data_IF_389120878177
#
_entry.id   IF_389120878177
#
_cell.length_a   1.000
_cell.length_b   1.000
_cell.length_c   1.000
_cell.angle_alpha   90.00
_cell.angle_beta   90.00
_cell.angle_gamma   90.00
#
_symmetry.space_group_name_H-M   'P 1'
#
loop_
_entity.id
_entity.type
_entity.pdbx_description
1 polymer ?
#
# COMPACT_ATOMS: atom_id res chain seq x y z
N UNK A 1 -12.69 -29.00 -9.63
CA UNK A 1 -12.93 -26.94 -9.44
C UNK A 1 -14.05 -26.80 -8.64
N UNK A 2 -13.77 -25.90 -7.62
CA UNK A 2 -14.67 -24.95 -7.03
C UNK A 2 -14.60 -23.64 -7.26
N UNK A 3 -16.37 -23.08 -7.38
CA UNK A 3 -16.44 -22.07 -7.70
C UNK A 3 -16.95 -21.08 -6.38
N UNK A 4 -16.18 -19.43 -6.56
CA UNK A 4 -15.94 -18.81 -5.33
C UNK A 4 -16.98 -17.86 -6.00
N UNK A 5 -17.95 -16.92 -4.83
CA UNK A 5 -18.42 -15.83 -5.07
C UNK A 5 -17.56 -14.58 -4.83
N UNK A 6 -17.15 -13.78 -5.66
CA UNK A 6 -15.93 -12.76 -5.44
C UNK A 6 -16.68 -11.38 -6.13
N UNK A 7 -16.05 -10.19 -5.86
CA UNK A 7 -16.69 -8.76 -6.27
C UNK A 7 -14.88 -8.04 -6.49
N UNK A 8 -14.70 -7.63 -8.08
CA UNK A 8 -13.83 -6.67 -8.14
C UNK A 8 -13.40 -6.09 -7.03
N UNK A 9 -12.22 -5.43 -6.54
CA UNK A 9 -12.12 -4.46 -5.63
C UNK A 9 -12.50 -2.80 -6.33
N UNK A 10 -12.63 -2.87 -6.81
CA UNK A 10 -13.59 -1.21 -7.45
C UNK A 10 -14.56 -1.15 -7.61
N UNK A 11 -15.40 -2.29 -7.40
CA UNK A 11 -16.73 -2.23 -7.58
C UNK A 11 -17.36 -2.49 -6.01
N UNK A 12 -16.59 -3.32 -4.69
CA UNK A 12 -16.81 -2.94 -3.06
C UNK A 12 -16.47 -1.83 -3.41
N UNK A 13 -15.58 -1.13 -3.55
CA UNK A 13 -14.86 0.52 -2.87
C UNK A 13 -16.31 1.20 -3.66
N UNK A 14 -16.78 1.43 -4.99
CA UNK A 14 -17.85 1.62 -5.02
C UNK A 14 -18.95 1.35 -4.59
N UNK A 15 -19.52 0.50 -4.26
CA UNK A 15 -20.90 0.52 -2.95
C UNK A 15 -20.23 0.61 -1.47
N UNK A 16 -19.11 0.58 -1.07
CA UNK A 16 -19.03 1.36 -0.12
C UNK A 16 -19.17 3.02 0.07
N UNK A 17 -18.56 3.98 -0.88
CA UNK A 17 -18.43 5.11 -1.12
C UNK A 17 -19.66 5.65 -1.22
N UNK A 18 -20.47 4.76 -1.72
CA UNK A 18 -21.94 5.12 -2.16
C UNK A 18 -23.17 4.81 -0.90
N UNK A 19 -22.44 4.44 -0.27
CA UNK A 19 -23.39 3.87 1.17
C UNK A 19 -22.77 5.14 2.22
N UNK A 20 -21.89 5.02 2.24
CA UNK A 20 -21.09 6.34 3.53
C UNK A 20 -21.57 7.85 2.77
N UNK A 21 -22.05 8.46 1.76
CA UNK A 21 -22.03 9.29 1.26
C UNK A 21 -23.35 9.70 0.26
N UNK A 22 -24.14 8.60 0.72
CA UNK A 22 -26.11 8.34 0.55
C UNK A 22 -25.97 8.68 -0.94
N UNK A 23 -25.45 8.14 -1.70
CA UNK A 23 -25.21 7.92 -3.33
C UNK A 23 -24.83 9.33 -4.33
N UNK A 24 -24.48 10.04 -3.01
CA UNK A 24 -23.74 11.48 -3.89
C UNK A 24 -22.12 11.62 -4.57
N UNK A 25 -21.60 10.80 -3.95
CA UNK A 25 -19.78 10.62 -4.83
C UNK A 25 -20.22 9.27 -4.94
N UNK A 26 -18.84 9.33 -5.91
CA UNK A 26 -18.72 8.03 -6.81
C UNK A 26 -16.84 7.69 -6.18
N UNK A 27 -16.48 6.16 -6.82
CA UNK A 27 -15.02 5.77 -6.45
C UNK A 27 -14.30 5.69 -7.72
N UNK A 28 -13.84 6.32 -8.35
CA UNK A 28 -12.55 6.25 -9.30
C UNK A 28 -11.01 5.83 -9.21
N UNK A 29 -10.90 4.97 -9.84
CA UNK A 29 -9.07 4.53 -9.43
C UNK A 29 -9.09 3.88 -11.19
N UNK A 30 -7.70 4.36 -11.74
CA UNK A 30 -7.31 3.90 -12.96
C UNK A 30 -6.06 2.26 -12.61
N UNK A 31 -5.96 2.73 -11.59
CA UNK A 31 -5.08 1.35 -10.65
C UNK A 31 -6.04 0.27 -10.23
N UNK A 32 -7.24 0.83 -9.58
CA UNK A 32 -7.95 -0.44 -9.30
C UNK A 32 -9.46 -1.16 -10.57
N UNK A 33 -9.07 -0.19 -11.93
CA UNK A 33 -9.86 -0.74 -12.94
C UNK A 33 -8.73 -2.03 -13.61
N UNK A 34 -7.27 -1.72 -13.08
CA UNK A 34 -6.51 -2.27 -14.59
C UNK A 34 -6.20 -3.70 -13.14
N UNK A 35 -6.03 -3.45 -11.67
CA UNK A 35 -6.43 -4.78 -11.08
C UNK A 35 -6.76 -6.13 -11.57
N UNK A 36 -6.24 -6.94 -10.82
CA UNK A 36 -6.69 -8.49 -11.39
C UNK A 36 -7.06 -8.91 -9.86
N UNK A 37 -7.51 -7.55 -8.99
CA UNK A 37 -7.96 -8.39 -6.94
C UNK A 37 -9.28 -8.37 -7.27
N UNK A 38 -9.91 -9.29 -6.84
CA UNK A 38 -10.86 -9.77 -6.39
C UNK A 38 -11.11 -9.63 -4.77
N UNK A 39 -11.73 -9.24 -4.24
CA UNK A 39 -12.85 -9.29 -2.69
C UNK A 39 -13.53 -10.48 -2.66
N UNK A 40 -13.37 -11.46 -1.43
CA UNK A 40 -14.60 -12.54 -1.38
C UNK A 40 -14.21 -12.50 0.40
N UNK A 41 -15.18 -13.30 0.99
CA UNK A 41 -14.73 -13.87 2.26
C UNK A 41 -15.15 -15.15 2.51
N UNK A 42 -14.60 -15.60 3.81
CA UNK A 42 -14.84 -16.84 4.31
C UNK A 42 -16.11 -17.11 3.86
N UNK A 43 -17.52 -16.71 4.47
CA UNK A 43 -18.67 -17.62 3.50
C UNK A 43 -18.92 -18.23 2.07
N UNK A 44 -18.46 -17.41 1.36
CA UNK A 44 -18.02 -17.49 0.08
C UNK A 44 -17.04 -18.34 -0.40
N UNK A 45 -16.23 -18.27 0.16
CA UNK A 45 -14.66 -19.19 0.40
C UNK A 45 -15.41 -20.68 0.73
N UNK A 46 -15.98 -21.07 1.54
CA UNK A 46 -16.72 -22.27 2.25
C UNK A 46 -17.96 -22.77 1.05
N UNK A 47 -18.57 -21.80 0.20
CA UNK A 47 -19.70 -22.24 -0.44
C UNK A 47 -20.63 -22.05 -0.18
N UNK A 48 -20.86 -21.09 0.89
CA UNK A 48 -22.62 -20.78 1.55
C UNK A 48 -23.03 -19.90 0.57
N UNK A 49 -24.66 -20.18 0.13
CA UNK A 49 -24.76 -20.03 -0.81
C UNK A 49 -25.41 -18.55 -1.35
N UNK A 50 -25.67 -17.72 -0.07
CA UNK A 50 -25.92 -16.52 0.15
C UNK A 50 -25.06 -15.73 1.23
N UNK A 51 -23.53 -15.72 0.76
CA UNK A 51 -22.28 -15.41 1.85
C UNK A 51 -22.45 -13.67 1.85
N UNK A 52 -22.78 -12.97 3.12
CA UNK A 52 -22.31 -11.67 2.72
C UNK A 52 -20.60 -10.89 3.43
N UNK A 53 -20.46 -10.46 2.38
CA UNK A 53 -19.21 -9.81 2.96
C UNK A 53 -19.45 -8.46 3.58
N UNK A 54 -18.85 -8.59 4.85
CA UNK A 54 -18.71 -7.57 6.09
C UNK A 54 -17.52 -6.93 5.91
N UNK A 55 -17.34 -5.85 5.43
CA UNK A 55 -16.33 -4.95 5.29
C UNK A 55 -16.72 -3.59 5.26
N UNK A 56 -15.50 -2.80 5.56
CA UNK A 56 -15.79 -1.50 5.56
C UNK A 56 -14.81 -0.19 5.03
N UNK A 57 -14.81 0.97 4.75
CA UNK A 57 -13.97 1.32 3.59
C UNK A 57 -12.89 1.49 4.03
N UNK A 58 -12.12 1.46 5.19
CA UNK A 58 -10.71 2.00 5.81
C UNK A 58 -10.07 0.70 5.78
N UNK A 59 -10.80 -0.16 5.86
CA UNK A 59 -10.12 -2.24 6.04
C UNK A 59 -9.93 -2.01 4.39
N UNK A 60 -10.94 -1.83 3.59
CA UNK A 60 -10.48 -2.24 2.03
C UNK A 60 -9.39 -0.89 1.66
N UNK A 61 -9.85 0.37 1.86
CA UNK A 61 -8.22 0.93 1.73
C UNK A 61 -7.12 0.38 2.17
N UNK A 62 -6.77 0.48 3.34
CA UNK A 62 -6.09 -0.14 4.13
C UNK A 62 -5.16 -1.19 3.49
N UNK A 63 -5.96 -1.93 3.25
CA UNK A 63 -5.59 -3.72 2.35
C UNK A 63 -4.86 -3.55 1.22
N UNK A 64 -5.28 -2.18 0.61
CA UNK A 64 -5.07 -2.06 -1.24
C UNK A 64 -4.03 -1.32 -0.90
N UNK A 65 -3.95 -0.27 0.04
CA UNK A 65 -2.98 0.53 0.10
C UNK A 65 -1.50 -0.20 0.54
N UNK A 66 -1.83 -1.14 1.39
CA UNK A 66 -0.94 -2.36 2.13
C UNK A 66 0.08 -2.94 0.75
N UNK A 67 -1.00 -3.32 0.06
CA UNK A 67 -0.92 -4.53 -0.91
C UNK A 67 -0.38 -3.69 -2.48
N UNK A 68 -0.63 -2.69 -2.97
CA UNK A 68 -0.78 -1.86 -4.08
C UNK A 68 -0.29 -0.18 -4.26
N UNK A 69 0.83 -0.14 -3.19
CA UNK A 69 1.18 1.65 -2.66
C UNK A 69 0.22 2.76 -2.92
N UNK A 70 -0.92 2.56 -2.74
CA UNK A 70 -1.68 3.58 -3.21
C UNK A 70 -1.82 4.69 -2.63
N UNK A 71 -2.57 6.14 -3.03
CA UNK A 71 -2.80 7.08 -2.23
C UNK A 71 -4.84 7.44 -2.54
N UNK A 72 -5.42 8.02 -1.53
CA UNK A 72 -6.88 8.27 -1.76
C UNK A 72 -6.67 10.30 -2.02
N UNK A 73 -7.58 10.80 -2.91
CA UNK A 73 -7.70 11.86 -2.48
C UNK A 73 -9.19 12.69 -2.87
N UNK A 74 -10.05 13.56 -2.67
CA UNK A 74 -10.94 13.81 -3.03
C UNK A 74 -11.19 14.71 -3.95
N UNK A 75 -12.36 14.68 -5.03
CA UNK A 75 -12.22 15.76 -5.97
C UNK A 75 -13.45 16.19 -6.41
N UNK A 76 -14.54 16.81 -6.26
CA UNK A 76 -16.13 17.16 -7.23
C UNK A 76 -16.41 15.91 -6.70
N UNK A 77 -16.85 15.38 -5.51
CA UNK A 77 -17.68 14.53 -5.22
C UNK A 77 -16.80 13.05 -5.97
N UNK A 78 -16.02 13.07 -6.34
CA UNK A 78 -14.89 11.41 -6.51
C UNK A 78 -14.04 11.49 -5.20
N UNK A 79 -14.40 10.06 -5.01
CA UNK A 79 -13.07 9.38 -4.00
C UNK A 79 -11.98 9.11 -4.91
N UNK A 80 -11.25 9.03 -5.13
CA UNK A 80 -9.96 9.27 -6.08
C UNK A 80 -8.75 8.46 -5.41
N UNK A 81 -8.64 7.02 -6.29
CA UNK A 81 -7.59 6.09 -5.36
C UNK A 81 -6.06 6.13 -7.02
N UNK A 82 -5.38 6.61 -6.76
CA UNK A 82 -4.35 6.24 -7.50
C UNK A 82 -2.79 5.61 -6.80
N UNK A 83 -2.15 5.28 -7.67
CA UNK A 83 -0.64 5.10 -7.01
C UNK A 83 -0.17 6.06 -6.37
N UNK A 84 1.00 5.93 -5.40
CA UNK A 84 1.43 6.99 -4.73
C UNK A 84 2.45 7.67 -5.70
N UNK A 85 2.90 7.21 -6.61
CA UNK A 85 3.83 7.79 -7.72
C UNK A 85 3.61 8.65 -8.46
N UNK A 86 2.32 8.86 -8.56
CA UNK A 86 1.27 9.65 -9.42
C UNK A 86 0.78 10.75 -8.29
N UNK A 87 0.58 10.06 -7.22
CA UNK A 87 0.44 11.11 -6.18
C UNK A 87 1.36 12.33 -5.50
N UNK A 88 2.50 12.19 -5.79
CA UNK A 88 4.13 11.81 -5.55
C UNK A 88 4.69 12.54 -6.45
N UNK A 89 3.83 13.42 -7.23
CA UNK A 89 4.42 13.68 -8.49
C UNK A 89 5.64 15.03 -8.46
N UNK A 90 6.09 15.68 -9.45
CA UNK A 90 7.32 16.80 -9.30
C UNK A 90 6.55 17.89 -10.09
N UNK A 91 5.21 17.90 -10.07
CA UNK A 91 4.22 18.96 -10.96
C UNK A 91 4.18 20.10 -9.58
N UNK A 92 5.16 21.29 -10.44
CA UNK A 92 5.16 22.42 -9.42
C UNK A 92 3.97 23.30 -9.39
N UNK A 93 3.20 23.38 -8.57
CA UNK A 93 1.99 23.45 -8.03
C UNK A 93 1.61 25.63 -8.06
N UNK A 94 2.84 25.74 -7.19
CA UNK A 94 3.23 27.28 -7.07
C UNK A 94 4.08 27.50 -5.97
N UNK A 95 4.44 28.82 -6.65
CA UNK A 95 5.96 29.11 -5.82
C UNK A 95 5.18 30.04 -4.58
N UNK A 96 5.54 30.01 -3.62
CA UNK A 96 5.76 30.72 -2.15
C UNK A 96 6.57 31.63 -1.69
N UNK A 97 7.52 31.57 -2.79
CA UNK A 97 8.44 33.23 -3.11
C UNK A 97 9.37 32.83 -1.62
N UNK A 98 9.94 34.16 -1.46
CA UNK A 98 11.47 34.39 -0.29
C UNK A 98 10.59 33.90 0.77
N UNK A 99 11.15 32.97 2.03
CA UNK A 99 10.31 32.57 3.22
C UNK A 99 11.40 32.96 3.99
N UNK A 100 11.55 33.69 4.88
CA UNK A 100 12.17 34.02 6.29
C UNK A 100 12.81 33.26 7.26
N UNK A 101 11.55 32.94 8.03
CA UNK A 101 11.72 31.72 8.84
C UNK A 101 11.31 30.23 8.30
N UNK A 102 11.75 29.66 7.79
CA UNK A 102 11.59 27.77 7.69
C UNK A 102 12.64 27.05 8.94
N UNK A 103 11.59 26.30 9.15
CA UNK A 103 12.44 25.86 10.52
C UNK A 103 12.55 24.00 9.67
N UNK A 104 13.09 23.33 9.84
CA UNK A 104 13.10 21.98 8.90
C UNK A 104 13.50 20.66 10.29
N UNK A 105 12.69 19.88 10.54
CA UNK A 105 12.83 19.19 11.22
C UNK A 105 12.21 17.70 10.67
N UNK A 106 13.95 16.37 10.93
CA UNK A 106 13.38 15.12 11.14
C UNK A 106 11.63 14.47 10.76
N UNK A 107 10.71 13.99 9.85
CA UNK A 107 9.12 13.88 10.10
C UNK A 107 8.84 12.21 10.55
N UNK A 108 9.03 12.21 11.89
CA UNK A 108 9.55 10.74 12.47
C UNK A 108 8.14 10.00 12.36
N UNK A 109 6.87 10.22 12.04
CA UNK A 109 6.05 9.50 11.07
C UNK A 109 7.05 8.46 10.46
N UNK A 110 7.72 8.96 9.45
CA UNK A 110 8.54 8.60 8.06
C UNK A 110 10.04 7.89 8.71
N UNK A 111 10.26 7.63 9.35
CA UNK A 111 11.36 6.88 10.05
C UNK A 111 10.81 5.62 10.32
N UNK A 112 11.74 4.44 9.94
CA UNK A 112 11.55 3.19 10.42
C UNK A 112 12.96 2.47 9.73
N UNK A 113 13.32 1.74 10.73
CA UNK A 113 14.11 0.39 10.74
C UNK A 113 13.99 -0.82 9.94
N UNK A 114 13.00 -1.10 10.68
CA UNK A 114 12.04 -2.46 10.72
C UNK A 114 10.92 -2.23 9.99
N UNK A 115 10.24 -3.16 8.61
CA UNK A 115 9.47 -3.20 7.58
C UNK A 115 8.60 -4.91 8.06
N UNK A 116 7.27 -4.24 8.24
CA UNK A 116 6.78 -5.79 8.32
C UNK A 116 5.40 -5.52 7.03
N UNK A 117 5.45 -6.63 6.67
CA UNK A 117 4.48 -6.94 5.30
C UNK A 117 3.72 -8.25 5.50
N UNK A 118 2.69 -8.29 4.71
CA UNK A 118 1.80 -9.64 4.64
C UNK A 118 0.55 -9.79 5.63
N UNK A 119 0.11 -10.65 5.90
CA UNK A 119 -1.63 -10.62 6.51
C UNK A 119 -1.67 -10.79 8.46
N UNK A 120 -3.03 -10.50 8.46
CA UNK A 120 -3.67 -10.78 9.67
C UNK A 120 -3.28 -12.26 9.89
N UNK A 121 -2.32 -12.78 11.36
CA UNK A 121 -2.49 -14.07 11.31
C UNK A 121 -3.94 -14.58 11.57
N UNK A 122 -3.95 -16.05 11.44
CA UNK A 122 -4.97 -16.63 12.55
C UNK A 122 -4.23 -17.55 12.66
N UNK A 123 -4.48 -18.32 14.31
CA UNK A 123 -4.10 -19.30 14.92
C UNK A 123 -4.15 -20.80 14.29
N UNK A 124 -3.50 -21.20 12.92
CA UNK A 124 -3.92 -22.56 12.72
C UNK A 124 -2.83 -23.27 13.20
N UNK A 125 -3.00 -24.25 14.36
CA UNK A 125 -2.11 -24.63 15.43
C UNK A 125 -1.55 -25.67 15.23
N UNK A 126 -1.92 -26.15 13.84
CA UNK A 126 -0.57 -27.55 13.20
C UNK A 126 -0.47 -27.21 12.18
N UNK A 127 0.29 -25.47 11.84
CA UNK A 127 1.16 -25.33 10.70
C UNK A 127 2.56 -24.97 10.38
N UNK A 128 2.99 -25.35 11.89
CA UNK A 128 4.46 -25.23 12.14
C UNK A 128 5.68 -26.36 10.81
N UNK A 129 6.14 -25.46 10.30
CA UNK A 129 7.30 -26.47 9.14
C UNK A 129 6.89 -26.21 8.06
N UNK A 130 5.76 -25.32 7.41
CA UNK A 130 5.77 -25.09 6.37
C UNK A 130 6.17 -23.86 5.26
N UNK A 131 6.51 -23.74 4.27
CA UNK A 131 7.08 -22.76 3.20
C UNK A 131 5.75 -22.11 2.93
N UNK A 132 5.33 -20.86 3.98
CA UNK A 132 4.52 -19.89 3.28
C UNK A 132 5.09 -18.85 2.67
N UNK A 133 4.89 -18.72 1.38
CA UNK A 133 5.26 -17.74 0.58
C UNK A 133 4.61 -15.99 0.81
N UNK A 134 3.46 -16.23 1.33
CA UNK A 134 2.34 -14.83 0.86
C UNK A 134 2.12 -14.88 2.55
N UNK A 135 2.98 -15.34 3.73
CA UNK A 135 1.99 -14.91 4.81
C UNK A 135 2.59 -13.64 5.62
N UNK A 136 3.51 -13.33 6.84
CA UNK A 136 3.91 -12.30 7.07
C UNK A 136 5.55 -12.56 7.21
N UNK A 137 5.99 -11.54 6.46
CA UNK A 137 7.53 -11.22 6.97
C UNK A 137 8.10 -10.07 7.07
N UNK A 138 9.08 -9.73 8.09
CA UNK A 138 9.71 -9.26 8.66
C UNK A 138 11.20 -8.57 8.35
N UNK A 139 11.57 -7.51 7.63
CA UNK A 139 12.58 -7.26 7.07
C UNK A 139 13.23 -5.90 7.66
N UNK A 140 14.60 -6.28 8.47
CA UNK A 140 15.36 -5.38 8.99
C UNK A 140 16.56 -4.76 8.61
N UNK A 141 16.61 -3.45 8.78
CA UNK A 141 18.09 -3.02 8.11
C UNK A 141 18.75 -2.85 9.88
N UNK A 142 20.23 -2.81 10.03
CA UNK A 142 20.98 -2.65 10.35
C UNK A 142 21.29 -1.28 11.14
N UNK A 143 20.46 -0.33 11.55
CA UNK A 143 20.24 1.31 11.55
C UNK A 143 19.96 0.69 13.58
N UNK A 144 20.94 1.26 13.98
CA UNK A 144 20.58 1.58 15.57
C UNK A 144 20.00 2.69 16.32
N UNK A 145 20.01 3.97 15.36
CA UNK A 145 19.58 5.19 15.61
C UNK A 145 17.82 5.19 15.63
N UNK A 146 17.69 4.04 14.78
CA UNK A 146 15.75 4.34 14.27
C UNK A 146 15.79 2.99 15.28
N UNK A 147 14.72 2.71 16.30
CA UNK A 147 13.77 1.53 16.44
C UNK A 147 13.01 1.57 16.12
N UNK A 148 12.28 1.83 14.68
CA UNK A 148 10.89 1.72 14.50
C UNK A 148 10.42 0.75 13.67
N UNK A 149 9.48 -0.08 13.67
CA UNK A 149 8.53 -0.56 12.86
C UNK A 149 7.56 0.18 12.21
N UNK A 150 7.84 -0.28 10.82
CA UNK A 150 6.63 0.24 9.67
C UNK A 150 5.94 -0.78 9.18
N UNK A 151 4.43 -0.95 9.68
CA UNK A 151 3.56 -2.08 9.59
C UNK A 151 2.47 -1.85 8.47
N UNK A 152 3.13 -2.71 7.08
CA UNK A 152 2.25 -3.16 5.76
C UNK A 152 1.35 -4.24 6.21
N UNK A 153 1.46 -4.95 7.57
CA UNK A 153 0.20 -5.87 7.94
C UNK A 153 -1.20 -5.60 7.18
N UNK A 154 -1.73 -6.13 5.68
CA UNK A 154 -3.30 -6.40 5.63
C UNK A 154 -4.30 -6.26 6.19
N UNK A 155 -5.19 -6.22 6.68
CA UNK A 155 -6.25 -6.20 7.49
C UNK A 155 -7.37 -7.83 6.46
N UNK A 156 -7.16 -7.25 5.49
CA UNK A 156 -7.44 -8.51 4.04
C UNK A 156 -6.21 -9.50 4.24
N UNK A 157 -7.04 -10.58 4.28
CA UNK A 157 -5.94 -11.89 4.22
C UNK A 157 -5.84 -12.10 2.51
N UNK A 158 -4.89 -12.85 2.12
CA UNK A 158 -4.40 -13.26 0.59
C UNK A 158 -3.10 -14.33 0.92
N UNK A 159 -3.07 -15.08 2.32
CA UNK A 159 -2.32 -16.38 2.28
C UNK A 159 -3.00 -17.61 1.72
N UNK A 160 -2.18 -17.94 1.15
CA UNK A 160 -3.18 -19.29 0.25
C UNK A 160 -3.17 -19.99 0.83
N UNK A 161 -2.49 -20.26 1.94
CA UNK A 161 -2.81 -21.68 3.18
C UNK A 161 -4.09 -21.10 3.44
N UNK A 162 -3.88 -19.84 4.23
CA UNK A 162 -5.71 -19.95 4.74
C UNK A 162 -6.88 -19.62 3.87
N UNK A 163 -6.42 -19.21 2.46
CA UNK A 163 -7.90 -19.78 1.66
C UNK A 163 -8.07 -21.34 1.25
N UNK A 164 -6.94 -21.89 1.29
CA UNK A 164 -7.32 -23.42 1.27
C UNK A 164 -8.07 -24.16 2.11
N UNK A 165 -7.29 -23.83 3.52
CA UNK A 165 -7.73 -24.00 4.75
C UNK A 165 -9.02 -23.84 4.91
N UNK A 166 -9.54 -22.80 4.62
CA UNK A 166 -10.82 -22.02 4.46
C UNK A 166 -12.29 -23.00 3.88
N UNK A 167 -10.92 -23.00 2.36
CA UNK A 167 -12.08 -23.89 1.55
C UNK A 167 -12.02 -25.45 1.92
N UNK A 168 -11.62 -26.12 2.98
CA UNK A 168 -11.08 -27.79 2.74
C UNK A 168 -12.33 -27.70 4.03
N UNK A 169 -12.35 -26.44 4.56
CA UNK A 169 -13.28 -26.99 6.03
C UNK A 169 -14.95 -26.81 5.72
N UNK A 170 -15.16 -27.84 5.09
CA UNK A 170 -16.89 -28.16 4.59
C UNK A 170 -17.53 -28.23 5.81
N UNK A 171 -17.12 -28.79 6.98
CA UNK A 171 -18.13 -29.22 7.78
C UNK A 171 -19.18 -27.98 8.01
N UNK A 172 -19.90 -28.31 8.24
CA UNK A 172 -21.05 -27.11 8.25
C UNK A 172 -21.20 -26.06 7.49
N UNK A 173 -21.37 -26.19 6.16
CA UNK A 173 -21.64 -25.90 5.14
C UNK A 173 -23.12 -24.50 5.02
N UNK A 174 -24.03 -25.52 6.17
CA UNK A 174 -25.07 -24.43 6.47
C UNK A 174 -25.38 -23.43 7.37
N UNK A 175 -24.08 -23.12 7.98
CA UNK A 175 -23.42 -22.53 8.70
C UNK A 175 -22.59 -21.16 8.88
N UNK A 176 -23.22 -20.25 9.79
CA UNK A 176 -22.03 -19.25 9.66
C UNK A 176 -21.16 -19.29 10.95
N UNK A 177 -20.79 -20.14 11.45
CA UNK A 177 -20.41 -20.48 12.84
C UNK A 177 -18.39 -20.82 12.60
N UNK A 178 -17.48 -20.74 11.82
CA UNK A 178 -16.69 -21.02 11.58
C UNK A 178 -15.92 -19.87 11.88
N UNK A 179 -14.39 -19.67 12.50
CA UNK A 179 -13.79 -18.89 12.40
C UNK A 179 -13.48 -17.35 11.37
N UNK A 180 -13.22 -18.09 10.18
CA UNK A 180 -12.90 -17.55 9.15
C UNK A 180 -13.97 -17.35 8.44
N UNK A 181 -15.43 -17.58 8.65
CA UNK A 181 -16.44 -16.55 7.96
C UNK A 181 -16.75 -15.62 7.52
N UNK A 182 -16.14 -14.60 8.65
CA UNK A 182 -15.83 -13.32 8.58
C UNK A 182 -14.67 -12.33 8.14
N UNK A 183 -14.12 -13.77 8.09
CA UNK A 183 -12.54 -13.31 7.29
C UNK A 183 -12.84 -12.82 5.84
N UNK A 184 -11.94 -11.55 5.46
CA UNK A 184 -11.94 -10.90 4.00
C UNK A 184 -11.15 -11.58 3.44
N UNK A 185 -11.25 -12.10 2.22
CA UNK A 185 -9.80 -12.32 1.62
C UNK A 185 -9.43 -11.38 -0.20
N UNK A 186 -8.12 -11.37 -0.14
CA UNK A 186 -8.11 -10.86 -1.88
C UNK A 186 -7.26 -11.96 -2.47
N UNK A 187 -7.74 -11.93 -4.19
CA UNK A 187 -7.52 -12.95 -4.54
C UNK A 187 -7.17 -12.53 -6.12
N UNK A 188 -5.99 -12.72 -6.16
CA UNK A 188 -5.42 -12.67 -7.59
C UNK A 188 -5.59 -13.36 -8.65
N UNK A 189 -6.78 -12.93 -9.79
CA UNK A 189 -7.18 -13.43 -10.81
C UNK A 189 -7.06 -12.96 -11.78
N UNK A 190 -7.38 -14.10 -12.59
CA UNK A 190 -7.25 -13.85 -14.58
C UNK A 190 -8.55 -13.89 -15.17
N UNK A 191 -9.43 -13.21 -16.03
CA UNK A 191 -10.42 -13.25 -16.91
C UNK A 191 -10.23 -14.63 -17.63
N UNK A 192 -11.47 -15.37 -17.58
CA UNK A 192 -11.34 -16.53 -17.73
C UNK A 192 -12.86 -16.53 -19.51
N UNK A 193 -13.68 -16.35 -18.67
CA UNK A 193 -14.91 -16.15 -20.04
C UNK A 193 -15.94 -15.53 -19.33
N UNK A 194 -16.89 -14.97 -20.06
CA UNK A 194 -18.04 -14.34 -20.13
C UNK A 194 -18.97 -15.55 -20.25
N UNK A 195 -20.38 -15.70 -19.34
CA UNK A 195 -21.34 -16.56 -19.29
C UNK A 195 -22.19 -15.92 -20.41
N UNK A 196 -23.38 -17.20 -20.83
CA UNK A 196 -24.59 -16.88 -21.23
C UNK A 196 -25.67 -15.50 -20.83
N UNK A 197 -25.31 -15.16 -19.49
CA UNK A 197 -26.19 -14.25 -18.57
C UNK A 197 -25.45 -12.78 -18.81
N UNK A 198 -23.99 -12.78 -19.50
CA UNK A 198 -22.84 -11.55 -19.54
C UNK A 198 -21.97 -11.37 -18.56
N UNK A 199 -22.58 -12.36 -17.62
CA UNK A 199 -21.54 -12.12 -16.26
C UNK A 199 -19.99 -12.67 -16.14
N UNK A 200 -18.96 -11.91 -15.98
CA UNK A 200 -17.72 -12.03 -16.50
C UNK A 200 -16.93 -13.69 -15.23
N UNK A 201 -16.85 -14.55 -15.67
CA UNK A 201 -15.97 -15.13 -15.13
C UNK A 201 -14.45 -15.32 -14.54
N UNK A 202 -13.72 -15.21 -13.23
CA UNK A 202 -12.39 -15.37 -13.54
C UNK A 202 -12.07 -16.72 -12.79
N UNK A 203 -10.65 -16.90 -13.06
CA UNK A 203 -9.79 -18.07 -12.31
C UNK A 203 -8.81 -17.20 -11.64
N UNK A 204 -8.25 -18.47 -10.34
CA UNK A 204 -7.46 -17.44 -10.00
C UNK A 204 -5.58 -17.73 -10.66
N UNK A 205 -5.18 -16.90 -10.63
CA UNK A 205 -4.08 -16.66 -11.53
C UNK A 205 -3.08 -17.62 -10.71
N UNK A 206 -2.39 -18.94 -11.71
CA UNK A 206 -1.49 -19.84 -11.26
C UNK A 206 -0.40 -19.63 -11.97
N UNK A 207 0.88 -18.92 -11.55
CA UNK A 207 2.09 -19.03 -12.02
C UNK A 207 2.96 -20.53 -12.72
N UNK A 208 3.62 -20.45 -12.89
CA UNK A 208 4.87 -21.51 -13.13
C UNK A 208 5.80 -21.33 -12.22
N UNK A 209 6.06 -22.39 -11.08
CA UNK A 209 7.37 -22.15 -10.14
C UNK A 209 8.17 -22.48 -10.54
N UNK A 210 9.73 -22.34 -10.11
CA UNK A 210 10.51 -22.70 -10.53
C UNK A 210 11.37 -23.54 -9.63
N UNK A 211 11.04 -23.41 -8.28
CA UNK A 211 11.76 -23.85 -6.98
C UNK A 211 10.65 -23.80 -5.81
N UNK A 212 10.20 -24.26 -5.36
CA UNK A 212 9.35 -24.64 -3.74
C UNK A 212 9.59 -25.97 -3.07
N UNK A 213 10.18 -25.39 -1.80
CA UNK A 213 10.26 -26.87 -0.66
C UNK A 213 8.95 -26.38 0.08
N UNK A 214 8.28 -27.48 0.33
CA UNK A 214 7.32 -27.53 1.17
C UNK A 214 6.05 -28.41 0.75
N UNK A 215 5.17 -28.36 1.09
CA UNK A 215 3.82 -28.78 1.13
C UNK A 215 2.61 -28.62 0.35
N UNK A 216 3.16 -27.49 -0.70
CA UNK A 216 2.26 -26.81 -1.93
C UNK A 216 2.38 -27.17 -2.60
N UNK A 217 2.02 -28.12 -3.64
CA UNK A 217 2.30 -28.13 -4.97
C UNK A 217 2.11 -27.38 -5.87
N UNK A 218 3.31 -26.77 -6.43
CA UNK A 218 3.63 -25.36 -7.03
C UNK A 218 3.01 -24.86 -8.36
N UNK A 219 2.16 -26.22 -9.20
CA UNK A 219 1.12 -25.57 -10.33
C UNK A 219 0.20 -25.26 -9.78
N UNK A 220 -0.79 -25.53 -8.06
CA UNK A 220 -1.54 -25.03 -7.40
C UNK A 220 -1.78 -24.06 -6.67
N UNK A 221 -0.53 -22.84 -6.41
CA UNK A 221 -0.41 -22.13 -5.91
C UNK A 221 -0.73 -20.65 -6.64
N UNK A 222 -1.21 -19.36 -5.83
CA UNK A 222 -1.85 -18.70 -6.28
C UNK A 222 -1.19 -17.59 -5.51
N UNK A 223 -2.18 -16.33 -6.06
CA UNK A 223 -1.72 -15.12 -4.92
C UNK A 223 -0.35 -14.57 -4.61
N UNK A 224 0.27 -15.00 -5.91
CA UNK A 224 1.87 -14.63 -5.98
C UNK A 224 2.50 -13.11 -6.03
N UNK A 225 1.52 -12.13 -6.65
CA UNK A 225 1.59 -10.73 -6.71
C UNK A 225 1.84 -10.25 -5.40
N UNK A 226 0.85 -11.17 -4.52
CA UNK A 226 0.81 -10.54 -2.77
C UNK A 226 1.96 -11.31 -2.27
N UNK A 227 2.75 -11.92 -2.32
CA UNK A 227 3.88 -11.93 -1.59
C UNK A 227 4.38 -10.77 -0.44
N UNK A 228 4.71 -10.89 0.79
CA UNK A 228 5.77 -10.04 0.78
C UNK A 228 6.78 -9.47 0.19
N UNK A 229 7.56 -10.16 -0.10
CA UNK A 229 8.87 -9.84 -1.04
C UNK A 229 8.34 -8.55 -2.33
N UNK A 230 7.12 -9.11 -2.99
CA UNK A 230 6.68 -8.44 -4.21
C UNK A 230 5.83 -7.09 -3.51
N UNK A 231 5.45 -7.23 -2.69
CA UNK A 231 5.01 -5.87 -1.53
C UNK A 231 6.04 -5.19 -1.38
N UNK A 232 6.97 -5.55 -0.85
CA UNK A 232 8.08 -4.87 -0.26
C UNK A 232 8.56 -3.87 -1.27
N UNK A 233 9.18 -4.84 -2.42
CA UNK A 233 9.52 -4.02 -3.77
C UNK A 233 8.29 -3.04 -4.61
N UNK A 234 7.10 -3.09 -4.50
CA UNK A 234 5.88 -2.65 -5.13
C UNK A 234 6.51 -0.92 -4.05
N UNK A 235 6.47 -1.44 -2.52
CA UNK A 235 6.86 0.29 -1.52
C UNK A 235 7.87 0.49 -1.43
N UNK A 236 9.46 -0.17 -2.73
CA UNK A 236 10.83 0.01 -2.42
C UNK A 236 10.81 1.69 -2.66
N UNK A 237 10.21 2.78 -3.36
CA UNK A 237 10.65 3.91 -2.85
C UNK A 237 10.10 4.69 -1.86
N UNK A 238 9.24 4.36 -1.58
CA UNK A 238 8.71 5.01 -0.24
C UNK A 238 9.54 4.41 1.30
N UNK A 239 9.63 2.89 1.05
CA UNK A 239 11.02 2.44 2.06
C UNK A 239 12.52 3.13 1.97
N UNK A 240 12.67 3.62 0.67
CA UNK A 240 14.07 4.14 0.50
C UNK A 240 13.89 5.22 1.10
N UNK A 241 12.60 6.32 0.84
CA UNK A 241 12.40 7.27 1.35
C UNK A 241 13.03 7.68 2.79
N UNK A 242 12.21 6.29 3.61
CA UNK A 242 12.72 6.45 4.85
C UNK A 242 13.72 5.90 5.95
N UNK A 243 14.86 5.63 4.91
CA UNK A 243 16.47 5.12 5.25
C UNK A 243 16.92 6.32 4.39
N UNK A 244 16.51 7.53 4.22
CA UNK A 244 17.53 9.01 4.15
C UNK A 244 18.16 9.02 5.34
N UNK A 245 19.26 9.51 5.67
CA UNK A 245 19.88 9.77 4.27
C UNK A 245 21.07 8.72 3.39
N UNK A 246 20.98 7.24 3.97
CA UNK A 246 21.60 6.56 3.83
C UNK A 246 21.15 5.29 2.26
N UNK A 247 20.32 6.57 1.66
CA UNK A 247 19.70 5.46 0.22
C UNK A 247 20.38 5.02 -0.64
N UNK A 248 21.98 5.47 -0.68
CA UNK A 248 23.02 5.23 -1.44
C UNK A 248 24.21 3.77 -1.55
N UNK A 249 23.89 4.20 0.23
CA UNK A 249 24.32 2.86 0.85
C UNK A 249 24.55 1.82 0.74
N UNK A 250 25.38 0.75 0.49
CA UNK A 250 25.07 -0.88 0.70
C UNK A 250 24.40 -1.32 1.69
N UNK A 251 23.35 -0.66 2.73
CA UNK A 251 22.60 -1.34 3.67
C UNK A 251 21.29 -2.25 3.24
N UNK A 252 21.62 -3.59 3.98
CA UNK A 252 20.46 -4.46 3.65
C UNK A 252 19.72 -4.68 4.63
N UNK A 253 18.38 -4.82 4.25
CA UNK A 253 17.12 -5.32 4.95
C UNK A 253 17.80 -7.07 4.99
N UNK A 254 17.55 -7.17 6.25
CA UNK A 254 17.73 -9.08 6.47
C UNK A 254 16.30 -9.32 6.89
N UNK A 255 15.96 -10.60 5.68
CA UNK A 255 14.94 -10.71 6.34
C UNK A 255 14.87 -11.69 7.63
N UNK A 256 13.68 -11.93 8.51
CA UNK A 256 14.06 -13.40 9.20
C UNK A 256 13.47 -14.36 9.06
N UNK A 257 12.78 -14.54 7.64
CA UNK A 257 12.59 -15.78 7.04
C UNK A 257 13.76 -16.27 6.13
N UNK A 258 14.60 -17.62 6.45
CA UNK A 258 16.02 -17.71 6.03
C UNK A 258 16.10 -18.82 5.37
N UNK A 259 14.77 -18.98 4.60
CA UNK A 259 14.50 -20.32 3.19
C UNK A 259 14.78 -19.54 2.26
N UNK A 260 16.42 -20.26 1.48
CA UNK A 260 16.84 -19.84 0.17
C UNK A 260 16.41 -20.14 -0.88
N UNK A 261 15.48 -21.40 -0.97
CA UNK A 261 15.27 -21.92 -1.72
C UNK A 261 14.33 -21.64 -2.49
N UNK A 262 12.92 -21.21 -1.72
CA UNK A 262 12.01 -20.46 -1.63
C UNK A 262 11.47 -19.26 -3.03
N UNK A 263 11.35 -19.76 -4.08
CA UNK A 263 11.15 -19.07 -5.19
C UNK A 263 9.51 -19.28 -5.88
N UNK A 264 9.65 -18.13 -6.56
CA UNK A 264 8.23 -17.97 -7.34
C UNK A 264 8.61 -17.22 -8.47
N UNK A 265 7.88 -17.59 -9.58
CA UNK A 265 7.90 -16.55 -10.69
C UNK A 265 6.68 -16.24 -11.20
N UNK A 266 6.21 -14.89 -11.75
CA UNK A 266 5.19 -13.95 -12.01
C UNK A 266 5.59 -13.16 -13.06
N UNK A 267 4.45 -13.27 -14.14
CA UNK A 267 5.22 -12.17 -15.76
C UNK A 267 5.92 -12.97 -16.16
N UNK A 268 6.96 -13.64 -16.00
CA UNK A 268 8.27 -14.25 -16.46
C UNK A 268 9.60 -13.81 -15.07
N UNK A 269 8.71 -12.78 -14.45
CA UNK A 269 9.70 -12.73 -13.04
C UNK A 269 9.97 -13.62 -11.91
N UNK A 270 11.07 -14.32 -11.93
CA UNK A 270 11.92 -14.66 -10.62
C UNK A 270 11.98 -13.86 -9.76
N UNK A 271 11.83 -14.08 -8.56
CA UNK A 271 11.87 -14.06 -6.91
C UNK A 271 12.01 -14.57 -6.53
N UNK A 272 13.47 -14.71 -5.63
CA UNK A 272 13.54 -15.15 -4.30
C UNK A 272 12.55 -14.81 -3.21
N UNK A 273 11.91 -15.23 -2.42
CA UNK A 273 10.76 -14.22 -1.66
C UNK A 273 11.47 -14.38 -0.43
N UNK A 274 12.52 -14.84 0.21
CA UNK A 274 13.26 -15.08 1.43
C UNK A 274 14.32 -14.44 1.33
N UNK A 275 14.71 -13.43 -0.11
CA UNK A 275 16.05 -12.90 -0.07
C UNK A 275 16.28 -11.74 0.72
N UNK A 276 17.53 -11.04 1.48
CA UNK A 276 17.61 -9.88 1.89
C UNK A 276 17.48 -8.72 1.02
N UNK A 277 17.39 -7.61 1.18
CA UNK A 277 16.70 -6.18 0.18
C UNK A 277 18.08 -4.81 0.51
N UNK A 278 18.50 -5.35 -0.70
CA UNK A 278 19.61 -3.59 -0.65
C UNK A 278 19.46 -2.43 -0.50
N UNK A 279 18.96 -1.62 -0.33
CA UNK A 279 18.65 -0.28 -0.06
C UNK A 279 18.53 0.54 -1.44
N UNK A 280 19.73 0.37 -1.73
CA UNK A 280 20.42 1.48 -3.47
C UNK A 280 19.41 0.45 -4.22
N UNK A 281 19.20 -0.62 -4.09
CA UNK A 281 18.53 -0.98 -5.39
C UNK A 281 17.04 -1.27 -5.30
N UNK A 282 16.49 -0.39 -4.35
CA UNK A 282 15.09 0.01 -4.82
C UNK A 282 14.80 1.15 -5.18
N UNK A 283 13.95 1.43 -6.07
CA UNK A 283 13.60 2.40 -7.04
C UNK A 283 13.76 3.97 -6.04
N UNK A 284 14.09 4.97 -6.74
CA UNK A 284 14.61 6.32 -6.10
C UNK A 284 13.24 6.61 -5.20
N UNK A 285 13.83 7.50 -4.38
CA UNK A 285 12.54 7.62 -3.06
C UNK A 285 12.13 8.93 -4.16
N UNK A 286 10.73 9.12 -3.69
CA UNK A 286 10.00 10.23 -4.02
C UNK A 286 10.36 11.29 -2.76
N UNK A 287 10.40 11.13 -1.38
CA UNK A 287 10.89 12.26 -0.66
C UNK A 287 11.93 12.28 0.23
N UNK A 288 12.25 13.28 0.96
CA UNK A 288 13.11 12.75 2.12
C UNK A 288 12.60 12.91 3.58
N UNK A 289 12.84 12.41 4.86
CA UNK A 289 11.90 12.20 6.02
C UNK A 289 12.25 13.75 6.53
N UNK A 290 11.84 14.65 6.05
CA UNK A 290 12.21 16.13 6.36
C UNK A 290 11.04 16.90 6.33
N UNK A 291 10.50 17.67 7.06
CA UNK A 291 9.64 19.03 7.38
C UNK A 291 9.90 20.24 6.90
N UNK A 292 9.53 20.95 6.11
CA UNK A 292 9.59 22.19 6.58
C UNK A 292 8.49 23.03 6.90
N UNK A 293 8.60 23.76 8.26
CA UNK A 293 7.41 24.42 8.82
C UNK A 293 8.04 26.08 8.49
N UNK A 294 7.17 26.97 8.35
CA UNK A 294 6.57 28.29 7.86
C UNK A 294 5.17 28.89 8.16
N UNK A 295 5.51 30.19 8.39
CA UNK A 295 4.22 30.71 8.26
C UNK A 295 4.22 32.05 6.94
N UNK A 296 3.55 32.04 6.29
CA UNK A 296 3.69 32.77 4.86
C UNK A 296 1.85 33.52 4.62
N UNK A 297 2.23 34.56 3.76
CA UNK A 297 0.67 34.69 3.48
C UNK A 297 0.20 33.62 1.95
N UNK A 298 -0.64 33.77 2.04
CA UNK A 298 -0.62 33.05 0.37
C UNK A 298 -2.24 33.89 -0.21
N UNK A 299 -2.67 33.74 -1.49
CA UNK A 299 -3.34 34.01 -2.43
C UNK A 299 -4.36 33.83 -2.03
N UNK A 300 -5.65 34.30 -1.88
CA UNK A 300 -7.25 33.86 -2.43
C UNK A 300 -7.62 32.53 -3.10
N UNK A 301 -6.86 32.31 -4.15
CA UNK A 301 -6.97 31.20 -5.15
C UNK A 301 -6.56 30.20 -4.52
N UNK A 302 -5.61 29.67 -3.63
CA UNK A 302 -4.34 28.54 -3.20
C UNK A 302 -5.85 27.72 -3.34
N UNK A 303 -6.75 27.86 -2.48
CA UNK A 303 -7.62 27.00 -2.40
C UNK A 303 -8.03 26.06 -3.67
N UNK A 304 -8.16 27.04 -4.43
CA UNK A 304 -8.97 26.51 -5.86
C UNK A 304 -7.48 25.88 -6.66
N UNK A 305 -6.28 26.55 -6.29
CA UNK A 305 -5.20 25.57 -6.70
C UNK A 305 -5.19 24.52 -6.46
N UNK A 306 -5.44 23.98 -4.96
CA UNK A 306 -5.07 22.82 -4.13
C UNK A 306 -5.72 22.01 -4.86
N UNK A 307 -7.83 22.59 -4.94
CA UNK A 307 -8.66 21.49 -5.62
C UNK A 307 -8.28 21.26 -7.18
N UNK A 308 -7.44 22.13 -7.69
CA UNK A 308 -7.41 21.39 -9.36
C UNK A 308 -6.68 20.40 -9.18
N UNK A 309 -5.32 20.59 -8.39
CA UNK A 309 -4.22 19.16 -8.54
C UNK A 309 -4.05 18.99 -7.12
N UNK A 310 -4.62 18.19 -6.51
CA UNK A 310 -4.06 17.80 -5.06
C UNK A 310 -2.73 17.23 -4.77
N UNK A 311 -2.18 16.88 -5.64
CA UNK A 311 -0.60 16.17 -5.48
C UNK A 311 0.22 16.41 -5.85
N UNK A 312 0.77 18.18 -6.31
CA UNK A 312 1.61 18.64 -6.83
C UNK A 312 2.41 19.40 -6.02
N UNK A 313 3.45 19.79 -6.25
CA UNK A 313 4.61 20.25 -5.12
C UNK A 313 4.65 21.90 -4.82
N UNK A 314 4.75 22.19 -3.72
CA UNK A 314 4.53 23.61 -3.48
C UNK A 314 6.27 24.14 -3.22
N UNK A 315 6.83 25.24 -3.66
CA UNK A 315 8.29 25.82 -4.22
C UNK A 315 8.51 26.93 -2.72
N UNK A 316 9.57 26.99 -2.02
CA UNK A 316 9.63 28.48 -1.41
C UNK A 316 11.25 28.63 -1.68
N UNK A 317 11.87 29.59 -1.71
CA UNK A 317 13.29 29.98 -1.02
C UNK A 317 13.57 30.51 0.21
N UNK A 318 14.20 29.70 0.87
CA UNK A 318 15.04 29.96 2.42
C UNK A 318 16.32 30.39 2.19
N UNK A 319 16.90 31.83 2.73
CA UNK A 319 18.35 31.90 2.71
C UNK A 319 19.06 31.83 1.11
N UNK A 320 18.70 31.75 0.40
CA UNK A 320 18.51 32.07 -1.10
C UNK A 320 18.99 30.41 -1.48
N UNK A 321 18.81 29.62 -0.92
CA UNK A 321 18.53 28.09 -1.22
C UNK A 321 17.09 27.77 -1.87
N UNK A 322 16.30 26.87 -2.48
CA UNK A 322 15.37 26.40 -3.18
C UNK A 322 14.57 25.57 -3.15
N UNK A 323 13.73 25.29 -2.23
CA UNK A 323 13.52 23.93 -1.40
C UNK A 323 11.82 23.86 -2.01
N UNK A 324 11.43 22.14 -2.15
CA UNK A 324 10.52 22.19 -3.13
C UNK A 324 9.48 20.82 -1.55
N UNK A 325 8.06 20.61 -1.98
CA UNK A 325 7.48 19.42 -1.08
C UNK A 325 6.35 19.94 -1.21
N UNK A 326 5.51 18.78 -0.79
CA UNK A 326 4.20 18.39 -0.51
C UNK A 326 3.41 19.25 0.41
N UNK A 327 2.14 19.48 0.80
CA UNK A 327 1.64 20.09 1.79
C UNK A 327 1.25 18.60 2.53
N UNK A 328 1.81 18.93 3.64
CA UNK A 328 0.95 17.97 4.61
C UNK A 328 0.06 18.07 5.90
N UNK A 329 1.07 19.43 6.06
CA UNK A 329 -0.73 20.38 6.80
C UNK A 329 -0.29 21.58 6.71
N UNK A 330 -1.56 22.61 6.40
CA UNK A 330 -2.16 24.29 6.23
C UNK A 330 -3.12 24.14 7.24
N UNK A 331 -2.85 25.26 7.94
CA UNK A 331 -3.45 25.64 9.18
C UNK A 331 -4.09 27.37 9.03
N UNK A 332 -4.99 28.04 8.94
CA UNK A 332 -5.48 29.21 9.46
C UNK A 332 -5.72 29.94 10.30
N UNK A 333 -4.84 30.34 11.03
CA UNK A 333 -5.55 31.17 12.24
C UNK A 333 -6.77 31.79 12.38
N UNK A 334 -8.02 31.97 13.04
CA UNK A 334 -9.02 32.44 12.81
C UNK A 334 -8.72 34.60 12.91
N UNK A 335 -7.42 34.86 13.32
CA UNK A 335 -7.41 36.06 13.55
C UNK A 335 -6.59 36.96 12.73
N UNK A 336 -7.02 37.79 12.53
CA UNK A 336 -6.86 39.61 11.37
C UNK A 336 -5.73 39.37 10.70
N UNK A 337 -4.94 37.98 11.00
CA UNK A 337 -3.50 37.78 10.57
C UNK A 337 -3.72 36.92 9.29
N UNK A 338 -3.50 37.23 8.33
CA UNK A 338 -3.54 36.87 7.25
C UNK A 338 -2.50 35.57 6.78
N UNK A 339 -1.78 35.65 7.87
CA UNK A 339 -0.34 34.41 7.70
C UNK A 339 -0.80 32.87 8.24
N UNK A 340 -1.07 31.98 7.35
CA UNK A 340 -1.06 30.52 7.66
C UNK A 340 -0.06 30.05 7.84
N UNK A 341 0.14 28.86 8.78
CA UNK A 341 0.92 27.85 9.10
C UNK A 341 1.32 27.04 7.88
N UNK A 342 2.40 26.52 7.75
CA UNK A 342 2.62 25.19 6.68
C UNK A 342 3.11 24.15 6.86
N UNK A 343 3.21 22.90 6.69
CA UNK A 343 3.95 21.67 6.68
C UNK A 343 4.47 21.25 5.32
N UNK A 344 5.56 21.32 4.91
CA UNK A 344 5.93 20.92 3.53
C UNK A 344 6.44 19.18 4.08
N UNK A 345 6.32 18.16 3.54
CA UNK A 345 7.29 17.02 3.28
C UNK A 345 8.30 17.18 1.78
N UNK A 346 9.48 17.35 2.41
CA UNK A 346 10.53 17.64 1.43
C UNK A 346 10.56 16.56 0.23
N UNK A 347 10.44 17.17 -1.09
CA UNK A 347 10.90 15.92 -2.10
C UNK A 347 12.36 15.65 -2.09
N UNK A 348 12.45 14.52 -2.68
CA UNK A 348 13.85 13.69 -2.80
C UNK A 348 14.67 14.74 -3.71
N UNK A 349 14.67 15.50 -4.79
CA UNK A 349 14.90 16.39 -5.45
C UNK A 349 15.91 17.85 -5.08
N UNK A 350 15.46 17.89 -3.44
CA UNK A 350 16.29 19.16 -2.54
C UNK A 350 17.75 18.51 -2.12
N UNK A 351 18.30 19.68 -2.71
CA UNK A 351 19.79 19.61 -2.31
C UNK A 351 20.40 19.70 -0.93
N UNK A 352 20.48 19.15 0.21
CA UNK A 352 19.92 18.81 1.58
C UNK A 352 21.33 19.08 2.11
N UNK A 353 22.35 18.90 1.51
CA UNK A 353 23.69 18.47 1.88
C UNK A 353 24.05 19.68 2.77
N UNK A 354 23.54 21.04 2.70
CA UNK A 354 23.74 22.51 3.69
C UNK A 354 22.70 22.23 4.75
N UNK A 355 21.34 21.00 4.98
CA UNK A 355 20.67 20.80 6.07
C UNK A 355 21.16 19.87 7.48
N UNK A 356 22.27 19.46 7.03
CA UNK A 356 22.28 18.15 7.73
C UNK A 356 23.40 19.16 8.36
N UNK A 357 24.38 20.29 7.94
CA UNK A 357 25.40 20.36 8.67
C UNK A 357 24.83 22.10 9.62
N UNK A 358 23.81 22.35 9.53
CA UNK A 358 23.41 23.67 10.10
C UNK A 358 22.78 23.36 11.41
#
# INVERSE_FOLDING_TARGET
TTTIKAKKALSVGNELIKKIADNTHSLESNILKNTTIAISCGDAIRGIENPILKTNFKDLFTSLNRNLEIAGSINNKKFIIEAKKTAYNNTLLYDLGEIKDAKFDFYEPLLANSIKLGYANQDYDDLNGRDEFNNTSEFKAPITRVNKLYDLTAPYRADMFGVEFTRINLQGKTTTDNNSDNDVFMLDVEYDFTDADGIENYKLRRPAFTSITGLIDPPSAFNIDLSPKRIFNKHGAWIRGMMWPLTTEKITFQTTDKNPLLKTVQGGVTIQENADVVISDLEPNYFIPITAKFETIVPENLVDIMQSNSTGLFQFTHNGDTYKGWVIACSQKPSTDVEQQWTLLLSADNNINKLIHA
#
